data_IF_793893615672
#
_entry.id   IF_793893615672
#
_cell.length_a   1.000
_cell.length_b   1.000
_cell.length_c   1.000
_cell.angle_alpha   90.00
_cell.angle_beta   90.00
_cell.angle_gamma   90.00
#
_symmetry.space_group_name_H-M   'P 1'
#
loop_
_entity.id
_entity.type
_entity.pdbx_description
1 polymer ?
#
# COMPACT_ATOMS: atom_id res chain seq x y z
N UNK A 1 -18.78 -19.12 -25.45
CA UNK A 1 -17.40 -18.04 -26.05
C UNK A 1 -16.19 -18.57 -24.86
N UNK A 2 -15.72 -19.18 -24.90
CA UNK A 2 -14.66 -18.48 -24.04
C UNK A 2 -13.94 -17.92 -23.41
N UNK A 3 -13.77 -17.07 -22.40
CA UNK A 3 -13.29 -15.94 -22.51
C UNK A 3 -11.85 -16.39 -21.43
N UNK A 4 -11.53 -16.84 -22.34
CA UNK A 4 -9.73 -17.07 -22.03
C UNK A 4 -9.07 -16.23 -21.81
N UNK A 5 -9.00 -15.44 -20.04
CA UNK A 5 -7.98 -14.87 -19.58
C UNK A 5 -6.83 -15.11 -19.91
N UNK A 6 -5.85 -14.34 -20.62
CA UNK A 6 -4.52 -14.51 -21.15
C UNK A 6 -3.57 -14.25 -19.61
N UNK A 7 -3.16 -15.31 -19.30
CA UNK A 7 -2.35 -15.48 -17.93
C UNK A 7 -1.23 -14.89 -18.49
N UNK A 8 -0.65 -13.65 -18.02
CA UNK A 8 0.53 -12.70 -17.40
C UNK A 8 0.94 -13.67 -16.98
N UNK A 9 1.73 -14.62 -17.01
CA UNK A 9 2.88 -15.42 -16.15
C UNK A 9 3.61 -15.27 -15.93
N UNK A 10 3.80 -13.26 -16.38
CA UNK A 10 5.11 -12.84 -15.74
C UNK A 10 4.70 -11.78 -14.55
N UNK A 11 3.53 -11.62 -14.06
CA UNK A 11 3.20 -10.40 -13.42
C UNK A 11 3.38 -10.55 -11.78
N UNK A 12 4.67 -9.91 -11.43
CA UNK A 12 5.15 -9.77 -10.25
C UNK A 12 4.42 -8.60 -9.02
N UNK A 13 3.49 -7.85 -9.52
CA UNK A 13 2.26 -7.26 -8.39
C UNK A 13 3.62 -6.69 -7.83
N UNK A 14 3.36 -6.35 -6.29
CA UNK A 14 4.17 -5.25 -5.33
C UNK A 14 5.20 -5.94 -4.94
N UNK A 15 5.48 -7.54 -5.68
CA UNK A 15 6.62 -8.70 -4.36
C UNK A 15 7.67 -7.93 -6.01
N UNK A 16 8.23 -6.72 -5.25
CA UNK A 16 9.26 -6.06 -5.93
C UNK A 16 10.72 -6.27 -5.23
N UNK A 17 11.08 -7.36 -4.33
CA UNK A 17 11.90 -7.07 -3.19
C UNK A 17 12.01 -5.97 -2.55
N UNK A 18 11.58 -5.48 -2.23
CA UNK A 18 11.29 -4.23 -1.12
C UNK A 18 11.82 -5.07 0.07
N UNK A 19 12.90 -4.48 0.78
CA UNK A 19 13.24 -4.81 2.23
C UNK A 19 13.36 -3.68 2.98
N UNK A 20 12.45 -2.96 4.19
CA UNK A 20 12.39 -1.68 4.66
C UNK A 20 14.02 -1.95 5.08
N UNK A 21 13.80 -0.57 5.94
CA UNK A 21 15.38 -0.85 6.96
C UNK A 21 15.03 -0.69 8.12
N UNK A 22 15.80 -0.58 9.22
CA UNK A 22 15.74 -0.58 10.65
C UNK A 22 14.46 0.66 11.19
N UNK A 23 14.89 1.89 10.98
CA UNK A 23 14.34 3.34 11.15
C UNK A 23 13.07 3.01 10.09
N UNK A 24 12.84 2.36 8.90
CA UNK A 24 11.57 2.51 8.17
C UNK A 24 10.60 1.30 8.83
N UNK A 25 11.17 0.19 9.39
CA UNK A 25 10.61 -1.20 10.09
C UNK A 25 9.82 -0.28 12.00
N UNK A 26 10.43 0.79 12.52
CA UNK A 26 10.28 1.40 13.44
C UNK A 26 9.20 2.39 13.11
N UNK A 27 9.22 2.94 11.96
CA UNK A 27 7.53 3.92 11.46
C UNK A 27 6.23 2.93 11.08
N UNK A 28 7.01 1.74 10.34
CA UNK A 28 6.13 0.80 10.21
C UNK A 28 5.47 0.48 11.97
N UNK A 29 6.56 0.30 13.00
CA UNK A 29 5.73 -0.44 14.03
C UNK A 29 4.83 0.76 14.73
N UNK A 30 5.12 1.54 15.15
CA UNK A 30 4.38 2.63 15.57
C UNK A 30 3.12 3.11 14.73
N UNK A 31 3.07 3.11 13.42
CA UNK A 31 1.92 3.33 12.67
C UNK A 31 0.82 2.14 13.36
N UNK A 32 1.29 0.76 13.19
CA UNK A 32 0.26 -0.49 13.68
C UNK A 32 0.22 0.04 15.22
N UNK A 33 1.16 0.28 16.14
CA UNK A 33 0.71 0.30 17.37
C UNK A 33 -0.35 1.02 17.96
N UNK A 34 -0.56 2.51 16.99
CA UNK A 34 -1.22 3.56 17.17
C UNK A 34 -2.31 3.62 16.49
N UNK A 35 -2.74 2.39 15.40
CA UNK A 35 -4.15 1.90 15.08
C UNK A 35 -3.82 2.69 13.77
N UNK A 36 -2.93 3.22 12.85
CA UNK A 36 -2.51 4.47 11.52
C UNK A 36 -2.12 2.92 10.64
N UNK A 37 -3.42 2.71 10.12
CA UNK A 37 -3.16 1.45 9.10
C UNK A 37 -2.90 2.11 7.81
N UNK A 38 -2.04 1.89 7.15
CA UNK A 38 -1.48 2.43 5.64
C UNK A 38 -0.93 0.92 4.64
N UNK A 39 -1.89 1.02 3.88
CA UNK A 39 -1.62 -0.24 2.63
C UNK A 39 -2.04 0.30 1.57
N UNK A 40 -0.92 -0.13 0.19
CA UNK A 40 -1.30 -0.26 -1.06
C UNK A 40 -2.56 -1.13 -1.44
N UNK A 41 -3.25 -0.27 -2.07
CA UNK A 41 -4.71 -0.46 -2.88
C UNK A 41 -4.22 -0.47 -4.26
N UNK A 42 -5.12 -1.69 -5.23
CA UNK A 42 -5.62 -1.15 -6.88
C UNK A 42 -5.82 -0.04 -7.07
N UNK A 43 -5.82 0.58 -8.03
CA UNK A 43 -6.69 2.11 -8.88
C UNK A 43 -7.45 0.94 -9.19
N UNK A 44 -7.38 -0.23 -10.10
CA UNK A 44 -7.87 -1.19 -11.20
C UNK A 44 -8.52 -2.59 -10.77
N UNK A 45 -9.99 -2.49 -10.88
CA UNK A 45 -9.83 -4.12 -10.81
C UNK A 45 -9.66 -5.22 -11.92
N UNK A 46 -9.03 -6.04 -11.43
CA UNK A 46 -8.54 -7.11 -11.69
C UNK A 46 -7.38 -7.88 -10.68
N UNK A 47 -6.64 -9.17 -11.70
CA UNK A 47 -5.76 -9.92 -11.29
C UNK A 47 -4.47 -9.04 -11.37
N UNK A 48 -4.59 -8.26 -12.01
CA UNK A 48 -2.96 -8.15 -12.28
C UNK A 48 -2.97 -6.15 -12.41
N UNK A 49 -3.14 -5.32 -11.38
CA UNK A 49 -3.26 -4.21 -11.63
C UNK A 49 -1.47 -3.27 -11.06
N UNK A 50 -1.79 -2.75 -12.45
CA UNK A 50 0.01 -1.81 -12.53
C UNK A 50 0.26 -0.69 -11.88
N UNK A 51 -1.12 -0.12 -11.51
CA UNK A 51 -1.14 1.30 -10.76
C UNK A 51 -1.91 0.76 -9.46
N UNK A 52 -1.51 1.78 -8.25
CA UNK A 52 -1.50 1.71 -6.68
C UNK A 52 -1.80 3.12 -6.76
N UNK A 53 -2.54 3.11 -5.12
CA UNK A 53 -2.68 4.10 -4.60
C UNK A 53 -2.51 3.87 -2.77
N UNK A 54 -2.05 4.60 -2.36
CA UNK A 54 -1.49 4.49 -0.82
C UNK A 54 -3.02 4.38 -0.24
N UNK A 55 -3.93 3.69 0.80
CA UNK A 55 -4.87 4.00 1.27
C UNK A 55 -4.66 4.40 3.29
N UNK A 56 -4.97 4.77 3.98
CA UNK A 56 -4.77 5.00 5.47
C UNK A 56 -6.20 5.16 5.71
N UNK A 57 -6.15 4.58 7.15
CA UNK A 57 -7.50 4.63 8.09
C UNK A 57 -6.45 4.96 9.38
N UNK A 58 -7.22 5.98 10.26
CA UNK A 58 -6.18 6.64 11.89
C UNK A 58 -7.61 5.56 12.50
N UNK A 59 -7.18 5.07 14.14
CA UNK A 59 -7.86 4.71 15.00
C UNK A 59 -8.46 3.23 14.43
N UNK A 60 -9.17 2.67 15.48
CA UNK A 60 -9.71 1.49 15.53
C UNK A 60 -10.50 1.33 14.39
N UNK A 61 -10.36 -0.41 13.84
CA UNK A 61 -11.20 -0.69 12.56
C UNK A 61 -12.34 -0.92 12.98
N UNK A 62 -12.77 0.16 11.62
CA UNK A 62 -14.28 -0.11 11.95
C UNK A 62 -14.69 -0.49 10.87
N UNK A 63 -15.87 -1.62 10.81
CA UNK A 63 -16.54 -2.04 9.73
C UNK A 63 -17.38 -1.52 8.59
N UNK A 64 -16.89 -1.47 7.39
CA UNK A 64 -17.31 -0.68 5.87
C UNK A 64 -16.73 0.55 6.63
N UNK A 65 -15.23 0.85 7.08
CA UNK A 65 -15.21 2.05 6.76
C UNK A 65 -14.34 2.28 5.70
N UNK A 66 -14.54 3.69 4.86
CA UNK A 66 -13.49 3.96 3.57
C UNK A 66 -12.34 4.57 4.10
N UNK A 67 -10.95 4.01 3.75
CA UNK A 67 -10.07 4.55 4.01
C UNK A 67 -9.85 5.62 3.03
N UNK A 68 -8.79 6.73 3.44
CA UNK A 68 -8.51 8.00 2.44
C UNK A 68 -7.77 7.28 1.54
N UNK A 69 -7.89 8.00 -0.06
CA UNK A 69 -6.63 7.49 -0.54
C UNK A 69 -6.10 8.34 -1.00
N UNK A 70 -4.48 8.48 -0.86
CA UNK A 70 -3.99 9.17 -1.61
C UNK A 70 -4.15 9.90 -2.98
N UNK A 71 -3.94 11.17 -3.14
CA UNK A 71 -4.43 11.83 -4.78
C UNK A 71 -3.24 11.32 -5.26
N UNK A 72 -2.46 10.80 -5.46
CA UNK A 72 -1.11 9.92 -6.41
C UNK A 72 -1.10 8.58 -6.83
N UNK A 73 -0.75 8.50 -7.64
CA UNK A 73 -0.90 7.13 -8.58
C UNK A 73 0.38 6.75 -8.46
N UNK A 74 0.79 5.58 -8.04
CA UNK A 74 2.02 5.00 -8.22
C UNK A 74 2.02 3.45 -8.64
N UNK A 75 3.24 3.08 -9.02
CA UNK A 75 3.38 1.77 -9.39
C UNK A 75 4.55 1.11 -8.46
N UNK A 76 4.52 -0.13 -8.93
CA UNK A 76 4.99 -1.16 -8.25
C UNK A 76 6.96 -0.78 -7.91
N UNK A 77 7.61 0.26 -8.69
CA UNK A 77 8.89 0.46 -8.50
C UNK A 77 8.97 1.78 -7.68
N UNK A 78 7.73 2.36 -7.42
CA UNK A 78 8.22 3.35 -5.97
C UNK A 78 6.99 3.66 -4.92
N UNK A 79 5.66 2.91 -5.24
CA UNK A 79 4.70 2.61 -3.83
C UNK A 79 5.50 2.21 -2.25
N UNK A 80 6.54 1.54 -2.67
CA UNK A 80 6.99 0.92 -0.88
C UNK A 80 7.79 2.04 -0.39
N UNK A 81 8.82 2.86 -0.84
CA UNK A 81 9.51 3.94 -0.93
C UNK A 81 8.01 4.94 -0.06
N UNK A 82 7.19 5.64 -1.49
CA UNK A 82 5.99 6.17 -0.39
C UNK A 82 5.20 5.91 0.12
N UNK A 83 5.16 4.84 0.73
CA UNK A 83 4.06 4.36 1.26
C UNK A 83 5.36 4.32 2.96
N UNK A 84 6.44 4.08 2.69
CA UNK A 84 6.86 4.23 4.18
C UNK A 84 7.51 5.88 4.00
N UNK A 85 7.39 6.76 3.64
CA UNK A 85 7.46 8.25 3.49
C UNK A 85 6.05 8.58 4.46
N UNK A 86 5.19 8.16 4.22
CA UNK A 86 3.94 8.60 4.56
C UNK A 86 3.68 8.08 5.96
N UNK A 87 4.35 6.80 6.47
CA UNK A 87 4.62 6.25 7.75
C UNK A 87 4.99 6.92 8.45
N UNK A 88 6.72 7.43 8.25
CA UNK A 88 7.74 8.72 8.67
C UNK A 88 6.75 9.79 9.03
N UNK A 89 5.73 10.29 8.37
CA UNK A 89 5.12 11.34 8.37
C UNK A 89 4.35 11.36 10.04
N UNK A 90 3.77 10.51 9.94
CA UNK A 90 2.86 10.03 11.07
C UNK A 90 3.65 9.51 12.48
N UNK A 91 5.28 8.98 12.11
CA UNK A 91 6.27 8.66 13.17
C UNK A 91 6.43 10.05 13.44
N UNK A 92 6.77 10.88 12.80
CA UNK A 92 7.55 12.11 13.21
C UNK A 92 6.58 13.35 13.69
N UNK A 93 5.18 12.68 13.98
CA UNK A 93 4.17 14.10 14.09
C UNK A 93 3.97 13.27 16.01
N UNK A 94 4.77 12.68 16.54
CA UNK A 94 4.59 11.99 18.06
C UNK A 94 4.56 13.09 18.42
#
# INVERSE_FOLDING_TARGET
>A
MGSGLKKKTKYKGLNTGFMPSEEQTKWSRYCIDNNIRISPVPTQRGMHPEEWRIAISVGPYKRGEKPYLSPNVYTADNIWQELYNMKKYYYDKR
#
